data_IF_618637961999
#
_entry.id   IF_618637961999
#
_cell.length_a   1.000
_cell.length_b   1.000
_cell.length_c   1.000
_cell.angle_alpha   90.00
_cell.angle_beta   90.00
_cell.angle_gamma   90.00
#
_symmetry.space_group_name_H-M   'P 1'
#
loop_
_entity.id
_entity.type
_entity.pdbx_description
1 polymer ?
#
# COMPACT_ATOMS: atom_id res chain seq x y z
N UNK A 1 -2.41 20.64 -15.56
CA UNK A 1 -3.23 20.70 -15.73
C UNK A 1 -4.12 21.08 -14.05
N UNK A 2 -4.56 22.07 -13.11
CA UNK A 2 -5.37 22.06 -12.21
C UNK A 2 -6.49 23.06 -12.41
N UNK A 3 -7.46 22.65 -11.44
CA UNK A 3 -8.72 23.94 -11.76
C UNK A 3 -8.67 24.92 -10.75
N UNK A 4 -9.71 25.39 -10.48
CA UNK A 4 -9.33 26.92 -9.72
C UNK A 4 -9.37 26.56 -7.93
N UNK A 5 -9.41 25.48 -7.82
CA UNK A 5 -9.58 24.76 -6.39
C UNK A 5 -8.18 23.66 -6.69
N UNK A 6 -6.99 23.61 -7.61
CA UNK A 6 -6.07 23.26 -7.32
C UNK A 6 -6.04 21.68 -7.79
N UNK A 7 -7.45 20.89 -8.28
CA UNK A 7 -7.79 19.55 -8.58
C UNK A 7 -7.00 19.41 -9.82
N UNK A 8 -6.44 18.40 -10.02
CA UNK A 8 -6.44 17.80 -11.12
C UNK A 8 -7.55 16.83 -12.04
N UNK A 9 -7.99 16.61 -13.06
CA UNK A 9 -8.92 15.80 -13.75
C UNK A 9 -8.71 14.23 -13.31
N UNK A 10 -7.37 13.68 -12.93
CA UNK A 10 -7.31 12.73 -12.67
C UNK A 10 -8.19 12.53 -11.00
N UNK A 11 -7.63 13.29 -10.33
CA UNK A 11 -7.85 13.55 -9.19
C UNK A 11 -9.43 13.63 -8.89
N UNK A 12 -9.93 14.53 -10.05
CA UNK A 12 -11.81 14.95 -9.95
C UNK A 12 -12.07 13.61 -10.02
N UNK A 13 -11.86 12.54 -11.32
CA UNK A 13 -12.46 11.52 -11.55
C UNK A 13 -12.47 10.46 -10.34
N UNK A 14 -10.64 10.32 -9.50
CA UNK A 14 -10.89 9.01 -8.53
C UNK A 14 -11.39 10.16 -7.36
N UNK A 15 -11.92 10.92 -7.13
CA UNK A 15 -13.00 11.69 -5.81
C UNK A 15 -14.05 11.12 -6.47
N UNK A 16 -14.84 11.00 -7.78
CA UNK A 16 -16.20 10.73 -8.18
C UNK A 16 -16.65 9.31 -8.24
N UNK A 17 -15.21 8.42 -8.53
CA UNK A 17 -15.30 7.12 -8.58
C UNK A 17 -15.35 6.72 -10.30
N UNK A 18 -15.11 7.31 -11.01
CA UNK A 18 -15.40 7.51 -12.22
C UNK A 18 -14.19 6.61 -13.51
N UNK A 19 -14.41 5.31 -12.65
CA UNK A 19 -13.47 4.11 -13.45
C UNK A 19 -12.77 4.10 -14.71
N UNK A 20 -13.87 4.48 -15.76
CA UNK A 20 -13.25 4.46 -17.01
C UNK A 20 -12.79 6.01 -17.42
N UNK A 21 -12.96 6.88 -16.87
CA UNK A 21 -12.04 8.20 -17.36
C UNK A 21 -11.03 8.27 -16.32
N UNK A 22 -11.07 7.83 -15.17
CA UNK A 22 -9.66 7.17 -14.67
C UNK A 22 -8.52 6.28 -15.57
N UNK A 23 -8.94 5.37 -16.07
CA UNK A 23 -8.53 4.68 -16.75
C UNK A 23 -7.57 5.54 -18.27
N UNK A 24 -8.92 5.66 -19.43
CA UNK A 24 -8.81 6.98 -19.82
C UNK A 24 -7.12 8.32 -20.05
N UNK A 25 -7.46 8.56 -18.45
CA UNK A 25 -6.39 9.57 -18.20
C UNK A 25 -5.10 9.12 -18.30
N UNK A 26 -5.13 7.80 -17.68
CA UNK A 26 -4.06 6.76 -17.20
C UNK A 26 -3.03 6.42 -18.19
N UNK A 27 -3.86 6.54 -20.31
CA UNK A 27 -3.06 6.01 -20.75
C UNK A 27 -1.88 7.49 -21.10
N UNK A 28 -1.98 8.55 -20.46
CA UNK A 28 -1.26 9.73 -20.51
C UNK A 28 -0.39 9.37 -19.35
N UNK A 29 0.98 10.03 -19.99
CA UNK A 29 1.99 10.39 -18.92
C UNK A 29 1.14 11.21 -17.53
N UNK A 30 1.44 10.93 -16.14
CA UNK A 30 0.74 11.34 -15.08
C UNK A 30 2.15 11.32 -14.40
N UNK A 31 2.38 12.39 -13.68
CA UNK A 31 3.47 12.31 -12.61
C UNK A 31 3.46 11.83 -11.20
N UNK A 32 4.16 11.16 -10.61
CA UNK A 32 3.67 10.79 -9.25
C UNK A 32 3.12 11.36 -8.40
N UNK A 33 2.91 12.79 -8.08
CA UNK A 33 2.82 13.57 -7.30
C UNK A 33 0.98 13.98 -7.86
N UNK A 34 0.42 13.71 -9.23
CA UNK A 34 -0.84 13.15 -9.15
C UNK A 34 -1.07 12.21 -9.20
N UNK A 35 -0.47 11.26 -9.10
CA UNK A 35 -1.06 9.64 -9.32
C UNK A 35 -1.27 9.49 -7.55
N UNK A 36 -0.62 10.48 -6.63
CA UNK A 36 -0.67 10.24 -5.40
C UNK A 36 -1.87 10.83 -5.04
N UNK A 37 -2.15 11.66 -5.34
CA UNK A 37 -3.48 12.63 -5.02
C UNK A 37 -4.67 11.74 -5.33
N UNK A 38 -4.28 11.27 -6.98
CA UNK A 38 -5.90 10.60 -7.22
C UNK A 38 -5.76 9.38 -6.47
N UNK A 39 -4.76 8.34 -5.64
CA UNK A 39 -5.06 7.65 -4.58
C UNK A 39 -6.24 7.90 -3.21
N UNK A 40 -5.50 9.15 -2.86
CA UNK A 40 -6.48 9.73 -1.61
C UNK A 40 -7.42 9.97 -2.27
N UNK A 41 -8.04 10.98 -3.06
CA UNK A 41 -9.02 11.41 -3.44
C UNK A 41 -10.06 10.17 -3.77
N UNK A 42 -9.87 8.90 -4.38
CA UNK A 42 -9.88 7.19 -4.65
C UNK A 42 -10.59 6.91 -2.98
N UNK A 43 -9.59 7.00 -1.66
CA UNK A 43 -9.74 6.59 -0.60
C UNK A 43 -11.10 7.30 -0.27
N UNK A 44 -11.21 8.33 -0.57
CA UNK A 44 -12.71 9.18 0.38
C UNK A 44 -13.96 9.39 -0.05
N UNK A 45 -15.02 9.35 0.46
CA UNK A 45 -16.36 9.74 0.42
C UNK A 45 -17.16 8.40 0.46
N UNK A 46 -17.05 7.39 1.08
CA UNK A 46 -18.28 6.57 1.70
C UNK A 46 -18.72 5.14 0.71
N UNK A 47 -17.62 5.29 -0.48
CA UNK A 47 -18.07 4.20 -1.50
C UNK A 47 -16.57 3.19 -1.47
N UNK A 48 -17.39 1.85 -1.72
CA UNK A 48 -16.09 1.17 -2.48
C UNK A 48 -15.49 1.02 -3.71
N UNK A 49 -14.30 1.52 -3.90
CA UNK A 49 -13.61 2.35 -5.20
C UNK A 49 -12.63 1.45 -5.20
N UNK A 50 -12.50 -0.07 -4.53
CA UNK A 50 -10.90 -0.90 -4.46
C UNK A 50 -10.55 -1.15 -5.96
N UNK A 51 -10.95 -1.50 -7.28
CA UNK A 51 -10.91 -1.53 -8.53
C UNK A 51 -9.80 -0.13 -8.98
N UNK A 52 -10.45 0.97 -8.70
CA UNK A 52 -10.29 2.50 -8.71
C UNK A 52 -9.22 2.25 -8.07
N UNK A 53 -8.66 2.54 -6.97
CA UNK A 53 -7.25 2.27 -5.86
C UNK A 53 -6.36 1.37 -6.53
N UNK A 54 -6.95 -0.14 -6.33
CA UNK A 54 -6.05 -0.94 -7.35
C UNK A 54 -5.03 -0.45 -8.95
N UNK A 55 -5.89 -0.16 -9.34
CA UNK A 55 -5.51 0.52 -10.82
C UNK A 55 -4.37 1.47 -10.73
N UNK A 56 -4.80 2.47 -10.07
CA UNK A 56 -4.00 3.87 -9.65
C UNK A 56 -2.31 3.60 -9.22
N UNK A 57 -2.35 2.62 -7.90
CA UNK A 57 -1.43 2.06 -7.03
C UNK A 57 -0.83 0.86 -8.51
N UNK A 58 -0.95 0.27 -9.43
CA UNK A 58 -0.75 -0.42 -10.83
C UNK A 58 0.16 0.13 -11.78
N UNK A 59 -0.41 1.51 -11.61
CA UNK A 59 0.42 2.71 -12.34
C UNK A 59 1.31 3.68 -11.34
N UNK A 60 2.03 2.66 -10.23
CA UNK A 60 2.98 3.42 -9.56
C UNK A 60 2.71 4.50 -9.05
N UNK A 61 1.15 4.55 -8.11
CA UNK A 61 0.87 5.79 -7.51
C UNK A 61 1.74 6.11 -6.41
N UNK A 62 2.47 4.67 -5.81
CA UNK A 62 2.80 4.49 -4.75
C UNK A 62 4.59 4.68 -4.33
N UNK A 63 4.75 5.40 -5.94
CA UNK A 63 6.60 5.02 -5.70
C UNK A 63 6.69 6.25 -5.30
N UNK A 64 8.56 6.23 -5.40
CA UNK A 64 9.16 7.55 -4.49
C UNK A 64 9.11 8.47 -5.51
N UNK A 65 8.80 9.80 -4.91
CA UNK A 65 8.43 11.19 -5.71
C UNK A 65 10.32 11.72 -6.27
N UNK A 66 11.41 10.94 -5.86
CA UNK A 66 12.85 11.18 -6.06
C UNK A 66 12.61 10.48 -7.89
N UNK A 67 12.89 11.44 -8.36
CA UNK A 67 12.93 11.49 -9.73
C UNK A 67 14.11 11.12 -10.10
N UNK A 68 14.07 10.46 -11.48
CA UNK A 68 14.91 9.72 -12.57
C UNK A 68 16.37 9.25 -11.73
N UNK A 69 16.56 7.97 -11.18
CA UNK A 69 17.73 7.52 -11.01
C UNK A 69 17.52 6.36 -12.01
N UNK A 70 17.89 6.39 -13.14
CA UNK A 70 18.15 5.60 -14.21
C UNK A 70 18.44 3.83 -13.76
N UNK A 71 18.99 3.91 -12.32
CA UNK A 71 18.37 2.34 -11.84
C UNK A 71 17.32 1.83 -11.59
N UNK A 72 16.38 1.69 -13.17
CA UNK A 72 16.09 0.46 -13.24
C UNK A 72 17.14 -0.68 -13.17
N UNK A 73 17.18 -0.96 -11.77
CA UNK A 73 17.78 -2.00 -11.03
C UNK A 73 17.06 -3.35 -11.26
N UNK A 74 17.81 -4.40 -12.09
CA UNK A 74 17.14 -5.22 -12.23
C UNK A 74 16.27 -6.23 -11.08
N UNK A 75 14.99 -5.48 -11.05
CA UNK A 75 14.03 -5.97 -10.18
C UNK A 75 14.12 -7.80 -10.11
N UNK A 76 15.36 -8.84 -10.22
CA UNK A 76 15.23 -10.05 -10.46
C UNK A 76 14.32 -11.05 -9.96
N UNK A 77 14.02 -12.20 -10.46
CA UNK A 77 13.35 -12.58 -9.71
C UNK A 77 13.46 -13.13 -8.65
N UNK A 78 14.82 -13.10 -8.24
CA UNK A 78 15.09 -13.60 -7.00
C UNK A 78 14.76 -12.41 -5.80
N UNK A 79 14.99 -10.94 -6.13
CA UNK A 79 14.01 -9.45 -5.26
C UNK A 79 12.82 -10.43 -5.17
N UNK A 80 11.71 -10.23 -6.46
CA UNK A 80 10.36 -11.00 -5.95
C UNK A 80 10.18 -12.06 -5.14
N UNK A 81 10.99 -13.15 -5.22
CA UNK A 81 11.05 -14.09 -4.63
C UNK A 81 10.90 -13.83 -3.02
N UNK A 82 11.97 -13.28 -2.91
CA UNK A 82 12.43 -12.70 -1.54
C UNK A 82 10.99 -11.88 -0.96
N UNK A 83 10.68 -10.95 -1.66
CA UNK A 83 9.27 -10.20 -1.20
C UNK A 83 8.41 -11.03 -0.66
N UNK A 84 8.23 -12.15 -1.58
CA UNK A 84 6.68 -13.49 -1.48
C UNK A 84 7.37 -14.27 -0.47
N UNK A 85 8.51 -13.93 -0.24
CA UNK A 85 9.07 -15.09 0.96
C UNK A 85 8.81 -14.37 2.54
N UNK A 86 9.04 -13.05 2.30
CA UNK A 86 9.36 -12.12 3.79
C UNK A 86 7.50 -11.49 3.85
N UNK A 87 7.21 -11.13 3.01
CA UNK A 87 5.73 -10.18 3.43
C UNK A 87 4.43 -11.12 3.23
N UNK A 88 4.51 -12.43 2.63
CA UNK A 88 3.06 -13.19 2.18
C UNK A 88 2.84 -14.05 3.53
N UNK A 89 2.05 -13.61 4.70
CA UNK A 89 1.63 -14.26 5.40
C UNK A 89 0.25 -12.95 6.50
N UNK A 90 0.19 -13.65 8.06
CA UNK A 90 -0.26 -12.53 8.93
C UNK A 90 1.19 -11.87 9.54
N UNK A 91 0.16 -10.25 9.25
CA UNK A 91 0.70 -9.19 10.11
C UNK A 91 0.24 -8.96 11.45
N UNK A 92 0.36 -8.97 12.51
CA UNK A 92 -0.31 -8.13 13.97
C UNK A 92 0.57 -6.54 14.26
N UNK A 93 -0.08 -6.13 14.51
CA UNK A 93 0.85 -5.02 15.30
C UNK A 93 -0.68 -4.17 16.01
N UNK A 94 -0.01 -2.83 15.78
CA UNK A 94 -0.58 -1.61 16.86
C UNK A 94 -0.66 -0.40 16.02
N UNK A 95 -1.58 0.42 15.95
CA UNK A 95 -2.07 1.36 16.15
C UNK A 95 -1.85 2.47 16.49
N UNK A 96 -0.90 3.44 16.68
CA UNK A 96 -1.13 5.00 17.67
C UNK A 96 -1.20 6.00 17.24
N UNK A 97 -2.97 5.91 16.92
CA UNK A 97 -3.88 7.19 16.81
C UNK A 97 -3.42 8.80 17.50
N UNK A 98 -3.17 8.24 18.49
CA UNK A 98 -2.78 9.33 19.38
C UNK A 98 -1.63 9.03 20.90
N UNK A 99 -1.21 10.56 21.22
CA UNK A 99 0.17 9.89 22.07
C UNK A 99 -0.63 9.34 23.95
N UNK A 100 -1.52 8.64 23.63
CA UNK A 100 -2.83 8.22 24.70
C UNK A 100 -3.86 7.32 24.76
N UNK A 101 -3.72 6.59 24.05
CA UNK A 101 -4.42 6.02 23.55
C UNK A 101 -3.80 4.21 23.72
N UNK A 102 -4.32 3.00 24.12
CA UNK A 102 -3.55 2.06 24.00
C UNK A 102 -3.64 1.37 22.62
N UNK A 103 -2.49 1.32 22.49
CA UNK A 103 -2.41 0.13 21.12
C UNK A 103 -3.61 -0.69 20.76
N UNK A 104 -4.20 -0.39 20.33
CA UNK A 104 -5.36 -1.82 19.53
C UNK A 104 -4.67 -2.76 19.18
N UNK A 105 -4.62 -3.76 19.15
CA UNK A 105 -4.20 -5.04 18.11
C UNK A 105 -4.80 -5.00 17.24
N UNK A 106 -3.90 -5.04 16.15
CA UNK A 106 -4.91 -5.31 14.71
C UNK A 106 -3.66 -6.07 13.83
N UNK A 107 -4.32 -6.71 12.88
CA UNK A 107 -3.85 -7.60 11.93
C UNK A 107 -4.08 -7.86 10.85
N UNK A 108 -3.84 -7.67 9.16
CA UNK A 108 -3.64 -7.78 7.89
C UNK A 108 -3.11 -8.88 7.72
N UNK A 109 -3.31 -9.67 6.96
CA UNK A 109 -2.79 -10.91 5.78
C UNK A 109 -2.16 -10.07 4.76
N UNK A 110 -1.36 -10.13 4.37
CA UNK A 110 -0.83 -10.33 3.03
C UNK A 110 -1.11 -11.22 2.22
N UNK A 111 -1.65 -11.71 1.08
CA UNK A 111 -2.56 -12.90 0.26
C UNK A 111 -1.34 -13.01 -1.11
N UNK A 112 -0.87 -12.00 -1.75
CA UNK A 112 -0.28 -12.45 -2.56
C UNK A 112 1.18 -11.20 -2.85
N UNK A 113 2.06 -11.39 -3.79
CA UNK A 113 2.78 -10.43 -4.00
C UNK A 113 3.37 -10.67 -5.24
N UNK A 114 3.25 -9.72 -6.15
CA UNK A 114 3.51 -10.51 -7.91
C UNK A 114 3.91 -9.13 -8.33
N UNK A 115 4.62 -9.77 -9.61
CA UNK A 115 5.08 -8.14 -10.84
C UNK A 115 3.82 -7.89 -11.71
N UNK A 116 3.40 -6.77 -11.70
CA UNK A 116 2.97 -5.86 -12.66
C UNK A 116 3.44 -5.85 -14.02
N UNK A 117 2.53 -6.23 -14.84
CA UNK A 117 3.43 -5.67 -16.14
C UNK A 117 3.34 -4.53 -16.28
N UNK A 118 4.06 -4.06 -17.85
CA UNK A 118 4.00 -2.86 -17.72
C UNK A 118 2.70 -2.36 -17.94
N UNK A 119 1.98 -1.04 -17.01
CA UNK A 119 1.31 -0.65 -17.77
C UNK A 119 2.55 0.73 -19.01
N UNK A 120 2.30 0.97 -19.93
CA UNK A 120 2.98 1.56 -20.85
C UNK A 120 3.81 2.54 -20.56
N UNK A 121 3.60 3.41 -19.29
CA UNK A 121 4.94 4.19 -19.38
C UNK A 121 5.40 3.63 -17.76
N UNK A 122 5.32 2.96 -16.73
CA UNK A 122 5.86 1.96 -15.71
C UNK A 122 6.10 0.60 -15.61
N UNK A 123 7.40 -0.20 -15.81
CA UNK A 123 7.57 -1.06 -15.67
C UNK A 123 8.09 -2.10 -14.40
N UNK A 124 7.81 -2.81 -13.93
CA UNK A 124 8.36 -3.85 -13.45
C UNK A 124 8.02 -3.69 -11.64
N UNK A 125 6.56 -2.86 -11.72
CA UNK A 125 6.40 -2.88 -10.37
C UNK A 125 6.01 -4.22 -9.56
N UNK A 126 6.80 -4.45 -7.97
CA UNK A 126 6.63 -4.98 -7.64
C UNK A 126 5.43 -4.67 -6.12
N UNK A 127 4.07 -5.29 -6.74
CA UNK A 127 3.13 -5.11 -5.88
C UNK A 127 2.46 -6.34 -5.00
N UNK A 128 1.35 -5.88 -3.95
CA UNK A 128 1.08 -6.75 -2.91
C UNK A 128 -0.29 -6.43 -2.55
N UNK A 129 -1.08 -7.40 -2.07
CA UNK A 129 -2.44 -7.29 -2.13
C UNK A 129 -2.56 -8.07 -0.61
N UNK A 130 -3.74 -7.60 -0.13
CA UNK A 130 -4.50 -8.41 0.93
C UNK A 130 -5.71 -7.87 1.37
N UNK A 131 -5.83 -8.26 2.70
CA UNK A 131 -6.76 -7.95 3.64
C UNK A 131 -7.28 -8.47 5.04
N UNK A 132 -7.92 -8.03 5.29
CA UNK A 132 -8.48 -8.26 6.99
C UNK A 132 -10.01 -7.88 7.69
N UNK A 133 -10.22 -8.10 8.80
CA UNK A 133 -11.21 -7.51 9.37
C UNK A 133 -10.41 -7.11 11.07
N UNK A 134 -11.18 -6.18 11.18
CA UNK A 134 -11.08 -5.57 12.97
C UNK A 134 -12.53 -4.95 13.17
N UNK A 135 -12.13 -4.32 14.13
CA UNK A 135 -13.42 -3.77 14.90
C UNK A 135 -14.22 -2.35 14.43
N UNK A 136 -13.22 -1.69 13.03
CA UNK A 136 -14.73 -0.78 12.26
C UNK A 136 -14.80 -1.73 11.50
N UNK A 137 -14.69 -2.25 10.30
CA UNK A 137 -15.31 -3.29 9.42
C UNK A 137 -14.12 -4.32 8.60
N UNK A 138 -14.43 -5.15 7.51
CA UNK A 138 -13.52 -6.26 6.44
C UNK A 138 -13.00 -4.77 5.54
N UNK A 139 -11.52 -4.76 5.14
CA UNK A 139 -10.73 -4.30 4.46
C UNK A 139 -10.13 -4.75 3.59
N UNK A 140 -9.47 -4.02 2.67
CA UNK A 140 -8.30 -4.42 1.46
C UNK A 140 -7.03 -3.85 2.11
N UNK A 141 -5.94 -4.42 1.71
CA UNK A 141 -4.54 -3.69 1.21
C UNK A 141 -4.17 -4.17 0.02
N UNK A 142 -3.75 -2.72 -0.44
CA UNK A 142 -3.30 -2.54 -1.98
C UNK A 142 -1.82 -1.86 -1.38
N UNK A 143 -0.42 -2.36 -1.88
CA UNK A 143 0.68 -2.20 -1.73
C UNK A 143 1.55 -2.20 -3.20
N UNK A 144 2.74 -1.69 -2.69
CA UNK A 144 3.88 -1.08 -3.64
C UNK A 144 5.36 -1.71 -2.90
N UNK A 145 6.02 -2.33 -3.39
CA UNK A 145 7.42 -1.94 -3.42
C UNK A 145 7.98 -1.40 -3.85
N UNK A 146 9.20 -0.33 -2.66
CA UNK A 146 10.42 0.25 -3.05
C UNK A 146 11.08 -0.38 -3.01
N UNK A 147 12.40 0.72 -3.01
CA UNK A 147 13.86 0.34 -2.89
C UNK A 147 13.71 0.12 -1.63
N UNK A 148 15.57 -0.40 -1.33
CA UNK A 148 15.40 -0.16 0.52
C UNK A 148 14.55 -1.05 1.60
N UNK A 149 14.14 -2.40 0.53
CA UNK A 149 13.06 -2.88 1.66
C UNK A 149 12.02 -2.21 2.27
N UNK A 150 11.20 -1.42 1.55
CA UNK A 150 10.35 0.23 1.79
C UNK A 150 9.08 -0.35 1.30
N UNK A 151 7.96 -0.15 1.72
CA UNK A 151 6.73 -0.78 1.39
C UNK A 151 5.63 0.24 1.78
N UNK A 152 4.71 0.84 0.71
CA UNK A 152 3.89 1.81 0.73
C UNK A 152 2.84 0.59 0.29
N UNK A 153 1.34 1.21 1.00
CA UNK A 153 0.33 1.07 0.88
C UNK A 153 -0.85 1.39 1.51
N UNK A 154 -2.29 1.15 0.92
CA UNK A 154 -3.44 1.49 1.79
C UNK A 154 -3.80 0.60 2.27
N UNK A 155 -4.51 1.00 3.20
CA UNK A 155 -5.77 -0.16 3.92
C UNK A 155 -7.07 0.88 3.29
N UNK A 156 -8.02 -0.29 2.77
CA UNK A 156 -8.98 0.31 2.44
C UNK A 156 -10.53 -0.04 3.46
N UNK A 157 -11.40 0.30 3.48
CA UNK A 157 -12.59 0.11 4.58
C UNK A 157 -13.47 0.63 3.37
N UNK A 158 -14.64 0.32 2.97
CA UNK A 158 -15.92 0.50 2.38
C UNK A 158 -16.21 2.17 2.47
N UNK A 159 -15.55 2.37 3.45
CA UNK A 159 -16.41 4.03 3.49
C UNK A 159 -14.96 5.04 3.73
N UNK A 160 -13.87 4.27 3.95
CA UNK A 160 -12.90 5.52 3.81
C UNK A 160 -11.59 4.82 3.80
N UNK A 161 -10.33 5.28 3.27
CA UNK A 161 -9.21 4.69 4.02
C UNK A 161 -7.92 5.22 4.59
N UNK A 162 -6.85 4.58 4.71
CA UNK A 162 -5.75 5.13 5.42
C UNK A 162 -4.30 4.40 4.79
N UNK A 163 -3.09 5.65 4.49
CA UNK A 163 -2.31 5.31 4.01
C UNK A 163 -0.91 4.73 4.84
N UNK A 164 -0.14 3.88 4.54
CA UNK A 164 0.90 3.28 5.64
C UNK A 164 2.38 3.29 4.30
N UNK A 165 3.64 4.06 4.93
CA UNK A 165 4.50 4.13 4.54
C UNK A 165 5.84 3.27 5.65
N UNK A 166 6.29 2.43 5.32
CA UNK A 166 6.99 1.88 6.11
C UNK A 166 8.15 1.04 5.33
N UNK A 167 9.52 0.53 6.05
CA UNK A 167 10.45 -0.58 6.30
C UNK A 167 10.16 -1.50 7.03
N UNK A 168 10.67 -2.83 6.01
CA UNK A 168 10.73 -4.10 6.60
C UNK A 168 12.28 -4.14 7.11
N UNK A 169 12.31 -4.57 8.82
CA UNK A 169 13.24 -4.62 9.66
C UNK A 169 13.24 -6.07 9.90
N UNK A 170 15.01 -6.78 10.20
CA UNK A 170 14.59 -8.23 11.02
C UNK A 170 14.46 -8.37 12.37
N UNK A 171 14.26 -8.89 12.94
CA UNK A 171 13.73 -9.20 14.26
C UNK A 171 14.64 -10.11 14.96
N UNK A 172 15.56 -9.56 16.13
CA UNK A 172 16.84 -10.73 16.71
C UNK A 172 16.08 -11.56 16.70
N UNK A 173 14.87 -12.47 17.03
CA UNK A 173 14.49 -13.45 17.02
C UNK A 173 14.17 -14.04 15.50
N UNK A 174 14.59 -13.74 14.43
CA UNK A 174 14.15 -14.19 13.20
C UNK A 174 13.10 -13.69 12.45
N UNK A 175 12.32 -13.14 13.01
CA UNK A 175 11.02 -12.83 12.61
C UNK A 175 11.09 -11.11 11.80
N UNK A 176 10.29 -11.18 10.76
CA UNK A 176 10.00 -9.38 10.27
C UNK A 176 9.43 -8.82 10.82
N UNK A 177 9.72 -7.64 10.90
CA UNK A 177 8.79 -6.00 11.73
C UNK A 177 8.83 -5.39 10.49
N UNK A 178 7.28 -4.66 10.52
CA UNK A 178 7.24 -3.77 9.43
C UNK A 178 6.90 -2.32 10.65
N UNK A 179 8.55 -1.35 10.12
CA UNK A 179 8.35 -0.18 10.91
C UNK A 179 8.10 0.73 10.16
N UNK A 180 7.12 1.66 10.47
CA UNK A 180 6.48 2.99 9.63
C UNK A 180 5.67 4.06 10.64
N UNK A 181 4.80 4.59 9.37
CA UNK A 181 3.90 5.53 9.93
C UNK A 181 2.34 5.51 8.77
N UNK A 182 1.27 5.91 9.32
CA UNK A 182 -0.01 6.11 9.10
C UNK A 182 0.05 7.43 8.34
N UNK A 183 -1.21 7.43 7.73
CA UNK A 183 -1.31 9.13 7.19
C UNK A 183 -2.83 9.00 6.56
N UNK A 184 -3.78 10.14 7.19
CA UNK A 184 -4.50 10.56 5.99
C UNK A 184 -4.47 11.14 4.81
N UNK A 185 -3.30 12.00 5.01
CA UNK A 185 -2.26 12.72 4.09
C UNK A 185 -0.75 12.43 4.13
N UNK A 186 -0.32 12.09 3.09
CA UNK A 186 1.70 11.45 3.87
C UNK A 186 1.78 12.90 4.49
N UNK A 187 1.56 13.44 5.25
CA UNK A 187 1.87 14.53 6.21
C UNK A 187 0.96 15.01 7.45
N UNK A 188 2.06 14.17 8.24
CA UNK A 188 1.69 14.69 10.03
C UNK A 188 1.69 13.13 10.62
N UNK A 189 2.02 13.01 11.63
CA UNK A 189 1.72 11.80 12.72
C UNK A 189 0.68 11.12 12.55
N UNK A 190 1.06 9.40 12.50
CA UNK A 190 1.05 9.12 13.60
C UNK A 190 1.56 7.27 13.72
N UNK A 191 2.90 6.60 13.93
CA UNK A 191 3.34 5.63 14.38
C UNK A 191 2.60 4.60 14.30
N UNK A 192 2.89 3.71 13.64
CA UNK A 192 2.49 2.48 13.19
C UNK A 192 3.94 1.19 13.60
N UNK A 193 3.41 0.02 14.33
CA UNK A 193 4.17 -1.39 14.32
C UNK A 193 3.92 -2.30 14.34
N UNK A 194 3.67 -3.53 13.00
CA UNK A 194 3.71 -4.30 12.71
C UNK A 194 4.68 -5.26 12.59
N UNK A 195 4.48 -6.54 13.49
CA UNK A 195 5.33 -7.85 13.53
C UNK A 195 4.17 -8.50 12.49
N UNK A 196 5.47 -9.56 11.87
CA UNK A 196 4.81 -10.51 11.13
C UNK A 196 4.49 -11.48 12.06
N UNK A 197 3.37 -12.38 12.05
CA UNK A 197 3.27 -13.63 13.37
C UNK A 197 4.07 -14.33 12.46
N UNK A 198 5.07 -15.10 13.72
CA UNK A 198 5.88 -16.19 12.96
C UNK A 198 5.48 -17.35 13.16
N UNK A 199 5.33 -17.59 11.79
CA UNK A 199 4.21 -19.04 11.60
C UNK A 199 4.40 -20.01 12.81
N UNK A 200 3.24 -20.12 13.78
CA UNK A 200 3.26 -20.77 14.87
C UNK A 200 3.75 -21.91 14.13
N UNK A 201 4.92 -22.86 14.34
CA UNK A 201 4.93 -24.77 14.14
C UNK A 201 3.88 -25.45 14.84
N UNK A 202 3.00 -25.02 14.83
CA UNK A 202 1.73 -26.12 15.33
C UNK A 202 2.29 -27.86 14.65
N UNK A 203 3.42 -28.15 15.67
CA UNK A 203 3.76 -29.49 15.75
C UNK A 203 3.70 -29.57 17.17
N UNK A 204 3.00 -29.89 18.02
CA UNK A 204 2.82 -30.16 19.55
C UNK A 204 1.33 -31.02 19.36
N UNK A 205 1.15 -31.59 19.13
CA UNK A 205 1.12 -33.39 19.93
C UNK A 205 -0.09 -34.17 18.60
N UNK A 206 0.57 -35.14 17.84
CA UNK A 206 -0.16 -36.49 17.52
C UNK A 206 0.58 -37.52 18.90
N UNK A 207 -0.19 -37.61 19.79
CA UNK A 207 -0.15 -38.89 20.70
C UNK A 207 -1.25 -39.96 19.49
#
# INVERSE_FOLDING_TARGET
MRDSSGSTPLWRAAQTGHLAIVQLLLQYPVDDSTLLLAVEAGTCGGRRRDDLVGLLISHGALGAITGSDGHSGNRNDQELAWWRHTLVGEWAGSYNYQPASSAEPMGFRVGQVFREAPSVLRKGLILFSGGGEDTVAPFVVYGQVLPGRSVRFVKLYPEFGWTYQGRIVGDEGGGWCLQGQWGKQYSGPPGGHFMLKSWSRNLQTLY
#
